data_IF_225717950163
#
_entry.id   IF_225717950163
#
_cell.length_a   1.000
_cell.length_b   1.000
_cell.length_c   1.000
_cell.angle_alpha   90.00
_cell.angle_beta   90.00
_cell.angle_gamma   90.00
#
_symmetry.space_group_name_H-M   'P 1'
#
loop_
_entity.id
_entity.type
_entity.pdbx_description
1 polymer ?
#
# COMPACT_ATOMS: atom_id res chain seq x y z
N UNK A 1 -20.41 -39.64 46.57
CA UNK A 1 -20.19 -38.15 46.90
C UNK A 1 -19.09 -37.63 45.52
N UNK A 2 -20.24 -36.81 44.76
CA UNK A 2 -19.37 -36.19 43.78
C UNK A 2 -18.77 -34.92 43.76
N UNK A 3 -17.96 -34.73 43.03
CA UNK A 3 -17.10 -33.37 43.30
C UNK A 3 -17.43 -32.81 42.27
N UNK A 4 -18.20 -31.87 42.19
CA UNK A 4 -18.69 -30.67 40.93
C UNK A 4 -17.44 -30.11 40.05
N UNK A 5 -16.91 -30.32 38.98
CA UNK A 5 -16.74 -29.43 37.91
C UNK A 5 -16.70 -28.29 37.73
N UNK A 6 -16.57 -27.42 38.07
CA UNK A 6 -16.69 -25.99 37.51
C UNK A 6 -16.34 -25.06 36.48
N UNK A 7 -16.87 -24.98 35.17
CA UNK A 7 -16.14 -24.55 33.76
C UNK A 7 -16.66 -23.16 34.07
N UNK A 8 -14.90 -22.88 33.58
CA UNK A 8 -14.61 -21.57 33.31
C UNK A 8 -15.59 -20.76 32.48
N UNK A 9 -16.27 -19.84 32.91
CA UNK A 9 -16.93 -18.85 32.21
C UNK A 9 -15.92 -17.91 30.90
N UNK A 10 -16.36 -17.70 29.89
CA UNK A 10 -15.85 -17.38 28.70
C UNK A 10 -16.49 -15.70 29.10
N UNK A 11 -15.44 -14.57 28.68
CA UNK A 11 -15.43 -13.34 28.35
C UNK A 11 -16.51 -13.35 28.10
N UNK A 12 -17.49 -12.35 27.82
CA UNK A 12 -18.64 -11.93 26.82
C UNK A 12 -17.97 -10.64 26.02
N UNK A 13 -18.04 -11.47 25.02
CA UNK A 13 -17.78 -10.22 23.37
C UNK A 13 -18.91 -8.80 24.00
N UNK A 14 -17.85 -7.85 24.15
CA UNK A 14 -18.74 -6.25 24.08
C UNK A 14 -19.32 -5.91 22.83
N UNK A 15 -20.24 -5.75 22.46
CA UNK A 15 -20.61 -5.48 21.09
C UNK A 15 -20.02 -4.58 20.08
N UNK A 16 -19.11 -4.97 19.07
CA UNK A 16 -18.13 -3.91 18.03
C UNK A 16 -19.01 -3.09 17.96
N UNK A 17 -18.51 -1.53 18.27
CA UNK A 17 -18.93 -0.25 17.82
C UNK A 17 -18.98 -0.43 15.93
N UNK A 18 -20.16 -0.60 15.37
CA UNK A 18 -20.26 0.23 14.15
C UNK A 18 -19.52 1.46 13.78
N UNK A 19 -18.01 1.10 13.07
CA UNK A 19 -17.92 1.99 12.57
C UNK A 19 -18.52 2.85 11.35
N UNK A 20 -18.97 3.68 11.74
CA UNK A 20 -19.70 4.67 10.40
C UNK A 20 -18.82 4.97 9.66
N UNK A 21 -19.09 4.30 8.66
CA UNK A 21 -18.32 4.86 7.12
C UNK A 21 -18.73 5.84 7.01
N UNK A 22 -17.59 7.08 7.06
CA UNK A 22 -17.66 8.28 6.76
C UNK A 22 -17.95 8.58 5.25
N UNK A 23 -18.26 8.71 4.85
CA UNK A 23 -18.80 9.00 3.02
C UNK A 23 -17.84 10.74 3.37
N UNK A 24 -16.62 10.31 2.86
CA UNK A 24 -15.93 11.43 2.14
C UNK A 24 -17.00 11.94 1.03
N UNK A 25 -17.44 13.23 0.80
CA UNK A 25 -17.98 13.95 -0.34
C UNK A 25 -17.74 13.42 -1.33
N UNK A 26 -17.97 13.10 -1.98
CA UNK A 26 -17.53 12.73 -4.16
C UNK A 26 -17.76 14.16 -3.92
N UNK A 27 -16.89 15.00 -4.56
CA UNK A 27 -16.30 16.28 -5.80
C UNK A 27 -16.30 15.48 -6.63
N UNK A 28 -16.91 14.32 -7.63
CA UNK A 28 -17.22 13.65 -8.30
C UNK A 28 -18.24 14.15 -9.35
N UNK A 29 -18.03 15.19 -10.05
CA UNK A 29 -19.32 15.37 -11.42
C UNK A 29 -19.60 14.26 -12.16
N UNK A 30 -20.30 14.25 -12.91
CA UNK A 30 -20.88 13.01 -13.55
C UNK A 30 -19.84 12.00 -13.96
N UNK A 31 -18.83 12.47 -14.52
CA UNK A 31 -18.11 11.39 -14.50
C UNK A 31 -17.48 10.25 -13.39
N UNK A 32 -17.41 10.90 -12.37
CA UNK A 32 -17.26 10.35 -10.91
C UNK A 32 -17.88 8.88 -10.62
N UNK A 33 -19.26 9.52 -10.88
CA UNK A 33 -20.50 8.62 -10.69
C UNK A 33 -20.00 7.69 -12.00
N UNK A 34 -20.50 7.58 -13.09
CA UNK A 34 -19.97 7.05 -14.37
C UNK A 34 -18.89 5.44 -14.29
N UNK A 35 -17.91 6.46 -13.59
CA UNK A 35 -16.92 5.52 -13.14
C UNK A 35 -17.13 4.55 -11.87
N UNK A 36 -17.94 4.85 -10.94
CA UNK A 36 -18.00 4.38 -9.80
C UNK A 36 -18.89 3.22 -10.48
N UNK A 37 -20.18 3.78 -10.95
CA UNK A 37 -20.91 2.48 -12.07
C UNK A 37 -20.65 1.38 -12.50
N UNK A 38 -19.55 2.28 -13.44
CA UNK A 38 -18.95 1.03 -14.41
C UNK A 38 -18.11 0.20 -13.53
N UNK A 39 -16.68 0.62 -13.20
CA UNK A 39 -15.97 -0.12 -12.06
C UNK A 39 -15.82 -0.78 -11.38
N UNK A 40 -16.80 0.19 -10.70
CA UNK A 40 -17.15 -0.63 -9.51
C UNK A 40 -16.59 0.07 -8.39
N UNK A 41 -17.23 0.16 -7.10
CA UNK A 41 -16.45 0.37 -5.80
C UNK A 41 -15.16 0.08 -5.18
N UNK A 42 -14.33 0.91 -5.00
CA UNK A 42 -12.91 0.16 -4.67
C UNK A 42 -11.68 0.14 -5.54
N UNK A 43 -10.11 0.57 -5.21
CA UNK A 43 -9.46 -0.04 -6.12
C UNK A 43 -9.12 -1.47 -7.03
N UNK A 44 -9.30 -2.21 -5.90
CA UNK A 44 -8.92 -3.41 -6.55
C UNK A 44 -10.21 -4.04 -7.35
N UNK A 45 -11.21 -3.56 -7.61
CA UNK A 45 -12.60 -3.99 -8.12
C UNK A 45 -12.22 -3.08 -9.63
N UNK A 46 -12.11 -2.03 -9.26
CA UNK A 46 -11.25 -1.21 -10.52
C UNK A 46 -10.43 -2.11 -11.26
N UNK A 47 -9.27 -2.06 -10.78
CA UNK A 47 -8.27 -3.02 -11.57
C UNK A 47 -8.74 -4.17 -12.43
N UNK A 48 -9.82 -4.68 -11.87
CA UNK A 48 -10.33 -5.95 -12.43
C UNK A 48 -11.24 -5.96 -13.43
N UNK A 49 -12.21 -4.95 -13.24
CA UNK A 49 -12.98 -4.21 -14.43
C UNK A 49 -12.42 -3.62 -15.59
N UNK A 50 -11.06 -2.78 -15.20
CA UNK A 50 -10.02 -2.31 -16.38
C UNK A 50 -9.86 -3.58 -17.06
N UNK A 51 -9.40 -5.02 -16.60
CA UNK A 51 -8.97 -5.70 -17.09
C UNK A 51 -10.31 -6.77 -18.01
N UNK A 52 -11.40 -6.47 -17.52
CA UNK A 52 -12.63 -7.32 -18.31
C UNK A 52 -12.69 -6.54 -19.55
N UNK A 53 -12.76 -5.36 -19.59
CA UNK A 53 -13.04 -4.13 -20.08
C UNK A 53 -12.48 -3.45 -21.32
N UNK A 54 -10.92 -3.83 -21.07
CA UNK A 54 -10.14 -4.18 -22.30
C UNK A 54 -10.02 -5.10 -23.15
N UNK A 55 -10.40 -7.12 -22.73
CA UNK A 55 -10.32 -7.49 -23.02
C UNK A 55 -12.04 -7.60 -24.00
N UNK A 56 -12.91 -7.15 -23.38
CA UNK A 56 -14.29 -6.89 -24.49
C UNK A 56 -13.71 -6.08 -25.78
N UNK A 57 -13.34 -5.25 -24.87
CA UNK A 57 -12.95 -4.03 -26.29
C UNK A 57 -11.75 -4.46 -27.91
N UNK A 58 -10.89 -5.36 -26.95
CA UNK A 58 -10.40 -6.42 -28.09
C UNK A 58 -11.06 -7.13 -28.71
N UNK A 59 -12.22 -7.71 -28.07
CA UNK A 59 -13.20 -8.50 -29.07
C UNK A 59 -14.40 -8.08 -29.85
N UNK A 60 -14.23 -6.65 -29.54
CA UNK A 60 -15.63 -5.91 -30.15
C UNK A 60 -14.67 -5.92 -31.20
N UNK A 61 -13.43 -4.80 -31.63
CA UNK A 61 -12.34 -5.04 -32.55
C UNK A 61 -12.30 -6.01 -33.32
N UNK A 62 -12.27 -7.29 -32.93
CA UNK A 62 -12.12 -8.86 -33.63
C UNK A 62 -13.46 -9.14 -34.51
N UNK A 63 -14.68 -8.58 -33.41
CA UNK A 63 -16.07 -9.00 -34.39
C UNK A 63 -16.53 -7.95 -35.54
N UNK A 64 -16.02 -6.21 -35.48
CA UNK A 64 -15.69 -5.53 -36.12
C UNK A 64 -15.13 -6.19 -37.33
N UNK A 65 -13.99 -6.34 -37.24
CA UNK A 65 -13.31 -7.22 -38.56
C UNK A 65 -13.91 -8.54 -39.42
N UNK A 66 -14.71 -9.25 -38.30
CA UNK A 66 -15.35 -10.21 -39.12
C UNK A 66 -16.61 -9.96 -39.78
N UNK A 67 -17.03 -9.09 -39.27
CA UNK A 67 -18.16 -8.67 -39.70
C UNK A 67 -17.85 -8.21 -41.42
N UNK A 68 -16.77 -7.05 -41.25
CA UNK A 68 -15.63 -6.58 -42.46
C UNK A 68 -16.00 -8.12 -43.61
N UNK A 69 -15.55 -9.15 -43.03
CA UNK A 69 -15.25 -10.80 -43.51
C UNK A 69 -16.44 -10.94 -44.16
N UNK A 70 -17.40 -10.75 -43.72
CA UNK A 70 -19.11 -11.55 -44.08
C UNK A 70 -19.49 -9.97 -45.29
N UNK A 71 -18.96 -9.08 -45.12
CA UNK A 71 -19.45 -7.93 -46.19
C UNK A 71 -18.84 -8.29 -47.76
N UNK A 72 -17.42 -8.85 -47.16
CA UNK A 72 -16.64 -9.06 -48.59
C UNK A 72 -17.01 -10.79 -49.15
N UNK A 73 -17.56 -11.17 -48.41
CA UNK A 73 -18.04 -12.87 -49.29
C UNK A 73 -17.25 -14.01 -48.54
N UNK A 74 -16.10 -13.35 -47.45
CA UNK A 74 -15.60 -14.30 -47.06
C UNK A 74 -15.73 -15.19 -45.76
N UNK A 75 -16.73 -15.25 -45.34
CA UNK A 75 -17.72 -15.92 -44.02
C UNK A 75 -19.14 -15.55 -43.90
N UNK A 76 -19.91 -16.68 -43.96
CA UNK A 76 -20.92 -17.08 -44.03
C UNK A 76 -22.16 -16.11 -43.16
N UNK A 77 -22.78 -14.97 -43.56
CA UNK A 77 -23.54 -14.31 -42.38
C UNK A 77 -24.39 -15.33 -40.88
N UNK A 78 -24.67 -16.47 -40.91
CA UNK A 78 -25.75 -16.64 -40.12
C UNK A 78 -24.39 -16.95 -39.15
N UNK A 79 -23.22 -17.40 -39.28
CA UNK A 79 -22.18 -18.76 -38.83
C UNK A 79 -21.20 -17.20 -37.93
N UNK A 80 -21.04 -15.92 -38.73
CA UNK A 80 -20.40 -15.33 -38.06
C UNK A 80 -21.26 -14.24 -37.14
N UNK A 81 -23.11 -14.60 -37.36
CA UNK A 81 -23.32 -13.85 -36.32
C UNK A 81 -23.57 -14.61 -34.94
N UNK A 82 -23.18 -16.18 -35.09
CA UNK A 82 -23.53 -17.07 -33.78
C UNK A 82 -22.13 -16.76 -33.34
N UNK A 83 -20.67 -16.56 -33.55
CA UNK A 83 -19.69 -16.30 -33.16
C UNK A 83 -19.51 -15.26 -32.35
N UNK A 84 -20.27 -14.06 -33.29
CA UNK A 84 -19.98 -12.97 -32.32
C UNK A 84 -20.97 -12.57 -31.23
N UNK A 85 -22.19 -13.43 -31.37
CA UNK A 85 -22.86 -13.70 -30.11
C UNK A 85 -22.06 -14.31 -29.17
N UNK A 86 -21.94 -14.94 -29.66
CA UNK A 86 -20.84 -16.10 -28.30
C UNK A 86 -19.94 -15.27 -27.80
N UNK A 87 -18.74 -14.69 -28.52
CA UNK A 87 -17.53 -14.05 -28.03
C UNK A 87 -18.21 -12.77 -27.44
N UNK A 88 -19.02 -11.93 -27.49
CA UNK A 88 -19.80 -11.02 -27.00
C UNK A 88 -20.40 -10.94 -25.87
N UNK A 89 -21.28 -11.69 -25.70
CA UNK A 89 -22.19 -12.67 -24.80
C UNK A 89 -21.56 -13.41 -23.79
N UNK A 90 -20.49 -14.06 -24.07
CA UNK A 90 -19.44 -14.52 -23.12
C UNK A 90 -18.69 -13.52 -22.08
N UNK A 91 -18.75 -12.55 -22.87
CA UNK A 91 -17.48 -11.66 -22.37
C UNK A 91 -18.09 -10.45 -21.52
N UNK A 92 -19.62 -10.31 -21.87
CA UNK A 92 -20.21 -9.69 -20.97
C UNK A 92 -20.79 -10.07 -19.78
N UNK A 93 -20.98 -11.44 -20.04
CA UNK A 93 -21.29 -12.28 -18.68
C UNK A 93 -19.78 -12.37 -17.96
N UNK A 94 -18.75 -12.57 -18.40
CA UNK A 94 -17.70 -12.32 -17.27
C UNK A 94 -17.49 -10.90 -16.98
N UNK A 95 -17.85 -9.93 -17.37
CA UNK A 95 -17.99 -8.91 -17.06
C UNK A 95 -18.91 -8.65 -15.87
N UNK A 96 -20.06 -8.64 -16.07
CA UNK A 96 -21.39 -9.18 -15.05
C UNK A 96 -20.65 -10.12 -13.80
N UNK A 97 -20.14 -11.02 -14.03
CA UNK A 97 -19.65 -11.86 -12.52
C UNK A 97 -18.86 -11.23 -11.75
N UNK A 98 -17.65 -10.68 -12.43
CA UNK A 98 -16.46 -9.78 -11.98
C UNK A 98 -17.52 -8.51 -11.33
N UNK A 99 -17.73 -7.95 -12.03
CA UNK A 99 -19.03 -6.65 -11.49
C UNK A 99 -19.98 -6.92 -10.24
N UNK A 100 -19.96 -7.98 -10.27
CA UNK A 100 -21.14 -8.29 -9.09
C UNK A 100 -20.68 -9.02 -7.22
N UNK A 101 -19.12 -9.23 -7.91
CA UNK A 101 -18.16 -9.55 -6.93
C UNK A 101 -18.73 -11.57 -7.10
N UNK A 102 -19.27 -12.14 -7.68
CA UNK A 102 -19.60 -13.16 -7.62
C UNK A 102 -18.24 -14.19 -8.52
N UNK A 103 -17.62 -13.84 -9.08
CA UNK A 103 -16.27 -14.13 -9.46
C UNK A 103 -15.01 -14.56 -8.36
N UNK A 104 -15.20 -13.15 -8.00
CA UNK A 104 -14.21 -13.43 -6.23
C UNK A 104 -14.47 -14.55 -5.31
N UNK A 105 -15.92 -15.16 -4.92
CA UNK A 105 -16.41 -16.47 -4.85
C UNK A 105 -15.97 -17.73 -5.51
N UNK A 106 -16.51 -17.21 -6.38
CA UNK A 106 -15.84 -18.76 -7.57
C UNK A 106 -14.36 -18.91 -7.85
N UNK A 107 -13.87 -17.45 -7.98
CA UNK A 107 -12.38 -17.82 -8.22
C UNK A 107 -11.61 -17.18 -8.01
N UNK A 108 -11.46 -17.12 -5.98
CA UNK A 108 -9.98 -16.62 -5.48
C UNK A 108 -8.99 -16.27 -5.83
N UNK A 109 -8.55 -16.73 -6.69
CA UNK A 109 -7.09 -17.33 -7.03
C UNK A 109 -7.15 -16.11 -8.73
N UNK A 110 -8.13 -16.04 -9.06
CA UNK A 110 -8.38 -15.26 -10.31
C UNK A 110 -9.63 -14.62 -10.39
N UNK A 111 -9.84 -13.32 -9.25
CA UNK A 111 -11.06 -12.62 -9.26
C UNK A 111 -11.79 -11.70 -10.53
N UNK A 112 -10.35 -11.56 -11.61
CA UNK A 112 -11.10 -11.17 -12.83
C UNK A 112 -11.50 -11.80 -14.19
N UNK A 113 -11.50 -13.57 -13.87
CA UNK A 113 -11.95 -14.49 -14.04
C UNK A 113 -10.56 -14.59 -15.79
N UNK A 114 -9.37 -14.15 -15.54
CA UNK A 114 -8.16 -14.18 -16.51
C UNK A 114 -8.14 -15.17 -17.34
N UNK A 115 -8.19 -16.38 -16.99
CA UNK A 115 -8.02 -17.67 -17.28
C UNK A 115 -9.04 -18.04 -18.04
N UNK A 116 -10.62 -17.98 -17.38
CA UNK A 116 -11.79 -17.99 -18.44
C UNK A 116 -11.97 -17.49 -19.46
N UNK A 117 -11.69 -16.10 -19.46
CA UNK A 117 -12.19 -15.33 -20.38
C UNK A 117 -10.94 -15.44 -21.48
N UNK A 118 -8.83 -15.73 -21.11
CA UNK A 118 -8.23 -16.39 -22.29
C UNK A 118 -9.14 -17.60 -22.81
N UNK A 119 -9.34 -18.82 -22.14
CA UNK A 119 -10.16 -19.80 -23.06
C UNK A 119 -11.27 -19.85 -23.92
N UNK A 120 -11.79 -18.98 -23.45
CA UNK A 120 -13.10 -18.66 -23.73
C UNK A 120 -12.55 -17.83 -25.40
N UNK A 121 -11.80 -17.05 -25.33
CA UNK A 121 -11.19 -15.99 -26.33
C UNK A 121 -10.35 -16.74 -27.46
N UNK A 122 -10.01 -17.63 -26.88
CA UNK A 122 -8.97 -18.81 -28.05
C UNK A 122 -9.80 -19.80 -28.51
N UNK A 123 -11.05 -19.91 -27.92
CA UNK A 123 -12.12 -21.06 -28.32
C UNK A 123 -12.62 -20.42 -29.60
N UNK A 124 -13.42 -18.56 -29.24
CA UNK A 124 -13.40 -18.18 -30.68
C UNK A 124 -12.67 -17.86 -31.67
N UNK A 125 -11.23 -17.71 -31.24
CA UNK A 125 -10.99 -17.76 -32.64
C UNK A 125 -10.24 -19.07 -33.16
N UNK A 126 -10.18 -19.82 -32.55
CA UNK A 126 -10.71 -21.65 -32.97
C UNK A 126 -11.60 -21.81 -33.70
N UNK A 127 -12.58 -21.21 -33.33
CA UNK A 127 -14.27 -21.10 -34.31
C UNK A 127 -14.20 -20.19 -35.57
N UNK A 128 -13.27 -19.04 -35.38
CA UNK A 128 -13.27 -17.98 -36.42
C UNK A 128 -12.30 -18.80 -37.61
N UNK A 129 -11.64 -19.22 -37.08
CA UNK A 129 -10.31 -20.04 -38.21
C UNK A 129 -11.57 -21.02 -38.92
N UNK A 130 -12.28 -21.85 -38.54
CA UNK A 130 -12.95 -22.93 -38.95
C UNK A 130 -13.83 -22.27 -40.11
N UNK A 131 -14.16 -21.11 -39.85
CA UNK A 131 -15.25 -20.84 -40.78
C UNK A 131 -15.00 -19.81 -41.80
N UNK A 132 -13.53 -18.93 -41.25
CA UNK A 132 -13.09 -18.12 -42.54
C UNK A 132 -12.51 -18.58 -43.62
N UNK A 133 -13.07 -18.78 -44.55
CA UNK A 133 -12.48 -18.80 -46.10
C UNK A 133 -10.61 -19.02 -46.49
N UNK A 134 -10.44 -18.22 -47.54
CA UNK A 134 -9.01 -17.94 -48.21
C UNK A 134 -8.00 -17.50 -46.90
N UNK A 135 -8.50 -16.01 -46.35
CA UNK A 135 -8.30 -15.16 -45.11
C UNK A 135 -7.46 -15.74 -43.89
N UNK A 136 -7.97 -16.88 -43.58
CA UNK A 136 -7.64 -17.66 -41.93
C UNK A 136 -6.30 -17.42 -41.44
N UNK A 137 -5.40 -17.83 -42.58
CA UNK A 137 -4.12 -17.51 -41.82
C UNK A 137 -3.75 -15.97 -41.01
N UNK A 138 -4.46 -15.10 -41.41
CA UNK A 138 -4.61 -13.70 -41.02
C UNK A 138 -4.70 -13.93 -39.68
N UNK A 139 -5.81 -14.91 -39.05
CA UNK A 139 -5.92 -14.78 -37.49
C UNK A 139 -5.30 -15.25 -36.98
N UNK A 140 -4.31 -15.86 -37.15
CA UNK A 140 -2.76 -15.85 -36.49
C UNK A 140 -2.13 -15.09 -36.20
N UNK A 141 -2.22 -14.06 -36.49
CA UNK A 141 -1.36 -13.13 -35.99
C UNK A 141 -2.32 -12.37 -34.86
N UNK A 142 -3.44 -12.95 -34.54
CA UNK A 142 -4.22 -12.30 -33.66
C UNK A 142 -4.18 -13.01 -32.07
N UNK A 143 -3.08 -14.01 -32.55
CA UNK A 143 -2.58 -14.77 -30.80
C UNK A 143 -1.49 -14.25 -30.11
N UNK A 144 -1.50 -13.26 -30.98
CA UNK A 144 0.11 -12.37 -30.48
C UNK A 144 -0.29 -11.66 -29.18
N UNK A 145 -1.83 -10.79 -29.67
CA UNK A 145 -2.17 -9.64 -28.44
C UNK A 145 -2.53 -10.78 -27.69
N UNK A 146 -3.67 -11.81 -27.43
CA UNK A 146 -4.23 -12.44 -26.82
C UNK A 146 -3.52 -12.84 -25.76
N UNK A 147 -1.90 -13.66 -26.23
CA UNK A 147 -1.26 -13.83 -25.24
C UNK A 147 -0.70 -13.00 -24.11
N UNK A 148 -0.08 -11.83 -25.24
CA UNK A 148 0.65 -10.82 -23.99
C UNK A 148 -0.20 -10.33 -23.37
N UNK A 149 -1.83 -9.24 -23.56
CA UNK A 149 -2.68 -9.38 -22.89
C UNK A 149 -2.63 -10.36 -21.80
N UNK A 150 -2.52 -11.55 -21.81
CA UNK A 150 -2.40 -12.69 -20.60
C UNK A 150 -1.37 -12.68 -19.80
N UNK A 151 -0.40 -12.27 -20.77
CA UNK A 151 0.74 -11.67 -19.49
C UNK A 151 0.75 -10.47 -18.99
N UNK A 152 0.47 -9.32 -19.17
CA UNK A 152 0.25 -8.44 -18.97
C UNK A 152 -1.22 -8.48 -17.70
N UNK A 153 -1.78 -9.28 -17.58
CA UNK A 153 -2.62 -9.46 -16.66
C UNK A 153 -2.34 -10.60 -15.60
N UNK A 154 -1.40 -10.82 -15.52
CA UNK A 154 -0.52 -11.66 -14.48
C UNK A 154 -1.30 -13.39 -14.65
N UNK A 155 -1.25 -13.64 -15.58
CA UNK A 155 -1.36 -14.99 -15.83
C UNK A 155 -0.41 -15.75 -15.42
N UNK A 156 -0.09 -16.99 -14.49
CA UNK A 156 0.98 -17.34 -14.25
C UNK A 156 1.83 -18.90 -15.15
N UNK A 157 3.02 -18.67 -15.52
CA UNK A 157 3.70 -19.60 -16.15
C UNK A 157 3.02 -21.06 -16.99
N UNK A 158 2.05 -21.55 -15.25
CA UNK A 158 1.47 -22.66 -15.36
C UNK A 158 0.38 -22.69 -16.51
N UNK A 159 -0.52 -21.23 -15.91
CA UNK A 159 -1.78 -21.09 -16.63
C UNK A 159 -1.18 -20.86 -18.50
N UNK A 160 -0.37 -19.83 -18.65
CA UNK A 160 -0.22 -19.68 -19.65
C UNK A 160 0.57 -21.08 -20.53
N UNK A 161 1.51 -21.96 -19.97
CA UNK A 161 1.34 -23.11 -20.52
C UNK A 161 -0.31 -24.10 -21.24
N UNK A 162 -0.73 -23.86 -19.96
CA UNK A 162 -2.08 -24.83 -20.15
C UNK A 162 -2.85 -23.88 -21.50
N UNK A 163 -2.95 -22.62 -21.42
CA UNK A 163 -3.24 -22.04 -23.01
C UNK A 163 -2.67 -22.41 -24.17
N UNK A 164 -1.72 -21.93 -24.21
CA UNK A 164 -0.95 -22.45 -25.17
C UNK A 164 -1.25 -24.19 -26.00
N UNK A 165 -1.04 -25.13 -24.77
CA UNK A 165 -1.31 -26.35 -24.95
C UNK A 165 -2.77 -27.03 -25.63
N UNK A 166 -3.94 -26.08 -25.10
CA UNK A 166 -4.95 -26.11 -25.30
C UNK A 166 -5.10 -24.79 -26.64
N UNK A 167 -4.55 -24.16 -27.26
CA UNK A 167 -4.62 -23.81 -28.51
C UNK A 167 -4.30 -24.58 -29.48
N UNK A 168 -3.59 -25.25 -29.28
CA UNK A 168 -2.34 -26.45 -30.07
C UNK A 168 -3.08 -27.43 -30.16
N UNK A 169 -4.10 -27.69 -29.35
CA UNK A 169 -4.87 -29.11 -29.37
C UNK A 169 -6.02 -28.69 -30.42
N UNK A 170 -6.49 -27.31 -29.98
CA UNK A 170 -7.85 -26.73 -30.60
C UNK A 170 -7.51 -26.83 -32.12
N UNK A 171 -6.68 -26.08 -32.38
CA UNK A 171 -6.21 -25.74 -33.98
C UNK A 171 -6.30 -26.88 -34.41
N UNK A 172 -5.29 -27.96 -34.39
CA UNK A 172 -5.07 -29.52 -34.69
C UNK A 172 -6.66 -29.85 -35.17
N UNK A 173 -7.70 -29.89 -33.72
CA UNK A 173 -8.38 -30.83 -34.19
C UNK A 173 -9.28 -30.02 -35.36
N UNK A 174 -9.34 -28.68 -35.64
CA UNK A 174 -10.21 -27.90 -36.28
C UNK A 174 -9.39 -27.89 -37.67
N UNK A 175 -8.05 -28.46 -37.90
CA UNK A 175 -7.58 -28.86 -39.23
C UNK A 175 -7.34 -30.23 -39.49
N UNK A 176 -7.53 -30.76 -38.54
CA UNK A 176 -7.92 -32.29 -39.48
C UNK A 176 -9.42 -32.55 -39.13
N UNK A 177 -10.32 -31.68 -38.71
CA UNK A 177 -11.45 -31.86 -39.37
C UNK A 177 -11.99 -31.38 -40.20
N UNK A 178 -11.87 -30.19 -41.16
CA UNK A 178 -11.94 -29.21 -41.87
C UNK A 178 -11.03 -29.83 -43.04
N UNK A 179 -9.84 -30.59 -43.02
CA UNK A 179 -9.19 -31.36 -44.12
C UNK A 179 -9.83 -32.40 -44.44
N UNK A 180 -10.24 -33.24 -44.04
CA UNK A 180 -11.30 -34.75 -43.80
C UNK A 180 -12.54 -34.11 -44.57
N UNK A 181 -13.50 -33.18 -44.02
CA UNK A 181 -14.86 -32.57 -44.20
C UNK A 181 -14.72 -31.79 -45.90
N UNK A 182 -14.17 -30.57 -45.94
CA UNK A 182 -14.19 -30.03 -47.31
C UNK A 182 -12.36 -29.67 -47.80
N UNK A 183 -11.91 -30.47 -48.23
CA UNK A 183 -10.26 -30.64 -48.53
C UNK A 183 -10.28 -29.52 -49.82
N UNK A 184 -11.13 -29.58 -50.89
CA UNK A 184 -10.93 -28.22 -51.62
C UNK A 184 -10.72 -26.65 -51.41
N UNK A 185 -11.33 -26.45 -50.20
CA UNK A 185 -11.59 -25.35 -49.23
C UNK A 185 -10.32 -25.37 -48.04
N UNK A 186 -9.73 -26.22 -47.75
CA UNK A 186 -8.34 -26.48 -47.13
C UNK A 186 -7.57 -27.73 -47.29
N UNK A 187 -7.40 -27.38 -48.01
CA UNK A 187 -5.86 -27.69 -48.73
C UNK A 187 -5.00 -28.07 -47.68
N UNK A 188 -5.19 -29.65 -47.39
CA UNK A 188 -3.66 -30.20 -46.33
C UNK A 188 -2.43 -29.58 -46.26
N UNK A 189 -2.00 -29.04 -46.95
CA UNK A 189 -0.20 -28.66 -47.48
C UNK A 189 -0.33 -27.48 -46.63
N UNK A 190 -1.34 -26.83 -47.12
CA UNK A 190 -1.23 -24.93 -46.36
C UNK A 190 -1.98 -24.96 -45.12
N UNK A 191 -2.75 -25.98 -44.87
CA UNK A 191 -2.49 -25.94 -42.92
C UNK A 191 -1.39 -26.75 -42.33
N UNK A 192 -0.80 -27.68 -43.03
CA UNK A 192 0.70 -28.32 -42.20
C UNK A 192 1.34 -26.79 -41.80
N UNK A 193 1.58 -25.65 -43.16
CA UNK A 193 2.01 -24.62 -42.98
C UNK A 193 1.27 -23.38 -42.29
N UNK A 194 0.01 -23.47 -41.70
CA UNK A 194 -0.19 -22.77 -41.21
C UNK A 194 0.04 -23.19 -39.41
N UNK A 195 -0.47 -24.73 -39.33
CA UNK A 195 -0.16 -25.36 -37.93
C UNK A 195 1.57 -25.06 -37.34
N UNK A 196 2.45 -25.57 -38.50
CA UNK A 196 3.95 -24.62 -38.04
C UNK A 196 3.91 -23.57 -37.87
N UNK A 197 3.39 -22.27 -38.23
CA UNK A 197 3.58 -20.97 -38.13
C UNK A 197 3.16 -20.50 -36.63
N UNK A 198 1.88 -21.55 -36.69
CA UNK A 198 0.79 -21.55 -35.27
C UNK A 198 1.89 -22.14 -33.49
N UNK A 199 2.83 -22.87 -34.29
CA UNK A 199 3.30 -23.78 -33.32
C UNK A 199 4.55 -22.47 -32.72
N UNK A 200 5.42 -21.48 -33.88
CA UNK A 200 6.16 -20.79 -33.61
C UNK A 200 5.86 -19.68 -33.02
N UNK A 201 4.66 -19.51 -33.59
CA UNK A 201 4.47 -17.88 -32.85
C UNK A 201 3.83 -18.11 -31.71
N UNK A 202 3.21 -18.98 -30.95
CA UNK A 202 2.39 -19.07 -29.70
C UNK A 202 3.48 -19.68 -29.11
N UNK A 203 4.97 -20.49 -29.36
CA UNK A 203 5.23 -20.78 -28.37
C UNK A 203 6.61 -19.45 -28.14
N UNK A 204 6.58 -18.88 -28.99
CA UNK A 204 7.45 -17.46 -28.86
C UNK A 204 6.96 -15.93 -28.20
N UNK A 205 5.22 -16.18 -28.60
CA UNK A 205 4.39 -14.96 -27.82
C UNK A 205 4.47 -15.59 -26.05
N UNK A 206 4.27 -16.76 -25.87
CA UNK A 206 4.17 -17.72 -24.55
C UNK A 206 5.35 -17.32 -23.55
N UNK A 207 6.27 -17.70 -24.46
CA UNK A 207 7.94 -17.05 -24.09
C UNK A 207 8.13 -16.27 -23.40
N UNK A 208 7.46 -15.22 -24.07
CA UNK A 208 7.36 -13.65 -24.22
C UNK A 208 6.50 -13.51 -22.99
N UNK A 209 5.47 -13.46 -22.97
CA UNK A 209 4.84 -12.90 -22.17
C UNK A 209 5.39 -14.09 -20.34
N UNK A 210 5.41 -14.94 -20.38
CA UNK A 210 6.28 -15.55 -19.40
C UNK A 210 7.28 -14.94 -18.57
N UNK A 211 7.90 -14.52 -19.71
CA UNK A 211 9.55 -13.18 -19.37
C UNK A 211 8.40 -12.50 -18.77
N UNK A 212 7.81 -11.83 -19.53
CA UNK A 212 7.12 -10.09 -19.12
C UNK A 212 6.54 -10.33 -17.72
N UNK A 213 6.11 -11.60 -17.25
CA UNK A 213 5.08 -11.82 -16.08
C UNK A 213 6.17 -11.86 -15.18
N UNK A 214 7.41 -12.66 -15.17
CA UNK A 214 8.41 -12.74 -14.09
C UNK A 214 9.14 -11.34 -14.13
N UNK A 215 8.87 -10.99 -14.68
CA UNK A 215 9.92 -9.52 -14.59
C UNK A 215 9.04 -8.33 -13.79
N UNK A 216 7.61 -8.64 -14.46
CA UNK A 216 7.08 -7.35 -13.41
C UNK A 216 6.77 -8.10 -11.88
N UNK A 217 6.46 -9.44 -11.55
CA UNK A 217 6.89 -10.12 -10.16
C UNK A 217 8.34 -9.54 -9.72
N UNK A 218 9.22 -9.76 -10.71
CA UNK A 218 10.35 -9.23 -9.63
C UNK A 218 11.07 -7.66 -9.37
N UNK A 219 10.34 -7.16 -9.91
CA UNK A 219 10.35 -5.34 -10.06
C UNK A 219 9.72 -5.14 -8.72
N UNK A 220 8.06 -5.66 -8.85
CA UNK A 220 7.46 -5.49 -7.80
C UNK A 220 8.14 -6.10 -6.31
N UNK A 221 8.75 -6.99 -5.95
CA UNK A 221 9.50 -7.73 -5.09
C UNK A 221 10.47 -6.60 -4.72
N UNK A 222 11.76 -5.97 -6.03
CA UNK A 222 12.58 -5.37 -5.48
C UNK A 222 12.12 -4.29 -5.30
N UNK A 223 11.07 -3.44 -5.63
CA UNK A 223 10.10 -2.08 -4.96
C UNK A 223 9.63 -2.11 -3.83
N UNK A 224 9.19 -3.28 -3.55
CA UNK A 224 9.03 -3.82 -2.07
C UNK A 224 10.00 -3.74 -0.76
N UNK A 225 11.17 -4.83 -1.05
CA UNK A 225 12.48 -4.50 -0.38
C UNK A 225 13.03 -3.09 -0.37
N UNK A 226 13.06 -2.25 -1.25
CA UNK A 226 13.71 -1.15 -1.66
C UNK A 226 12.59 -0.18 -0.44
N UNK A 227 11.72 -0.39 -0.52
CA UNK A 227 10.84 0.52 1.01
C UNK A 227 11.40 0.10 2.20
N UNK A 228 11.12 -1.26 2.00
CA UNK A 228 11.36 -1.59 3.56
C UNK A 228 13.00 -0.77 4.05
N UNK A 229 13.87 -1.50 3.10
CA UNK A 229 15.02 -0.90 3.32
C UNK A 229 15.42 0.87 3.82
N UNK A 230 14.99 1.41 2.98
CA UNK A 230 14.58 2.78 2.78
C UNK A 230 14.09 3.24 4.66
N UNK A 231 12.77 2.64 4.52
CA UNK A 231 11.88 2.97 6.19
C UNK A 231 12.80 2.50 7.81
N UNK A 232 13.68 1.66 6.97
CA UNK A 232 14.68 1.20 7.97
C UNK A 232 15.80 1.98 8.37
N UNK A 233 16.38 2.64 6.84
CA UNK A 233 17.54 3.38 7.17
C UNK A 233 17.36 4.59 7.75
N UNK A 234 15.93 5.22 7.45
CA UNK A 234 15.15 6.26 7.54
C UNK A 234 14.87 5.84 9.46
N UNK A 235 14.39 5.23 9.96
CA UNK A 235 14.31 4.53 11.72
C UNK A 235 16.01 4.92 11.88
N UNK A 236 16.54 4.64 11.62
CA UNK A 236 17.92 4.56 12.38
C UNK A 236 18.80 5.82 12.39
N UNK A 237 18.33 6.58 11.21
CA UNK A 237 18.81 8.01 10.80
C UNK A 237 18.14 9.05 11.71
N UNK A 238 16.86 8.82 12.39
CA UNK A 238 15.59 9.72 12.31
C UNK A 238 15.79 9.26 14.18
N UNK A 239 15.83 7.82 14.55
CA UNK A 239 15.49 7.75 16.16
C UNK A 239 17.02 7.46 16.62
N UNK A 240 16.63 7.43 17.98
CA UNK A 240 17.74 7.53 19.08
C UNK A 240 17.84 5.86 19.62
N UNK A 241 18.85 4.69 19.33
CA UNK A 241 19.04 3.67 19.58
C UNK A 241 18.83 2.93 20.80
N UNK A 242 18.68 3.88 22.01
CA UNK A 242 18.81 3.79 23.26
C UNK A 242 17.58 3.90 23.81
N UNK A 243 16.75 4.77 23.37
CA UNK A 243 15.80 5.20 24.21
C UNK A 243 14.24 4.92 23.16
N UNK A 244 14.45 4.80 21.92
CA UNK A 244 13.87 4.94 21.02
C UNK A 244 13.06 5.76 20.34
N UNK A 245 13.23 6.74 21.08
CA UNK A 245 12.72 8.35 20.37
C UNK A 245 13.15 9.09 19.36
N UNK A 246 12.75 9.97 18.81
CA UNK A 246 13.11 10.75 17.97
C UNK A 246 14.65 11.08 18.30
N UNK A 247 15.91 11.24 17.48
CA UNK A 247 16.86 11.70 17.75
C UNK A 247 16.83 13.34 17.75
N UNK A 248 17.69 13.96 17.67
CA UNK A 248 18.43 15.42 17.22
C UNK A 248 17.69 15.79 15.82
N UNK A 249 18.24 14.74 15.03
CA UNK A 249 17.52 14.56 13.25
C UNK A 249 16.25 14.70 13.11
N UNK A 250 15.77 13.78 13.82
CA UNK A 250 14.51 13.37 13.68
C UNK A 250 13.28 14.42 14.26
N UNK A 251 14.33 15.19 15.49
CA UNK A 251 12.82 16.25 15.60
C UNK A 251 13.63 17.56 15.25
N UNK A 252 14.62 17.75 14.05
CA UNK A 252 14.51 18.89 13.87
C UNK A 252 13.90 19.13 12.17
N UNK A 253 13.76 17.93 11.87
CA UNK A 253 12.91 17.61 10.58
C UNK A 253 11.69 17.71 11.10
N UNK A 254 11.10 17.36 12.19
CA UNK A 254 9.80 17.99 12.36
C UNK A 254 9.18 19.18 12.85
N UNK A 255 10.39 19.77 13.67
CA UNK A 255 10.39 20.96 14.28
C UNK A 255 10.24 22.44 13.05
N UNK A 256 11.13 21.88 11.83
CA UNK A 256 11.08 22.48 10.53
C UNK A 256 9.89 22.47 9.81
N UNK A 257 9.02 21.26 9.88
CA UNK A 257 7.85 21.38 9.17
C UNK A 257 6.47 21.45 10.19
N UNK A 258 6.60 22.24 11.42
CA UNK A 258 5.97 22.94 12.21
C UNK A 258 5.84 23.93 12.43
N UNK A 259 7.14 24.68 12.12
CA UNK A 259 7.48 26.20 11.94
C UNK A 259 7.17 26.61 10.77
N UNK A 260 7.31 26.07 9.75
CA UNK A 260 7.23 26.40 8.25
C UNK A 260 5.73 26.06 7.80
N UNK A 261 4.92 25.39 8.04
CA UNK A 261 3.49 24.96 7.79
C UNK A 261 2.45 25.79 8.54
N UNK A 262 2.70 26.27 10.02
CA UNK A 262 2.17 27.12 10.50
C UNK A 262 1.82 28.65 9.80
N UNK A 263 3.15 28.76 8.83
CA UNK A 263 2.85 30.04 7.63
C UNK A 263 2.03 29.67 6.89
N UNK A 264 2.21 28.14 6.07
CA UNK A 264 1.68 28.09 4.63
C UNK A 264 0.44 27.19 4.96
N UNK A 265 -0.72 27.21 4.17
CA UNK A 265 -1.82 25.97 4.40
C UNK A 265 -1.47 24.93 3.62
N UNK A 266 -0.44 24.04 3.51
CA UNK A 266 -0.54 22.66 2.69
C UNK A 266 0.45 21.97 3.60
N UNK A 267 -0.23 21.09 4.83
CA UNK A 267 0.10 20.14 5.19
C UNK A 267 0.52 18.74 4.18
N UNK A 268 1.20 18.01 4.32
CA UNK A 268 1.41 16.63 3.66
C UNK A 268 0.51 16.06 4.15
N UNK A 269 -0.13 15.07 3.23
CA UNK A 269 -1.23 14.28 3.76
C UNK A 269 -1.18 12.79 5.02
N UNK A 270 -1.80 13.14 6.33
CA UNK A 270 -1.50 12.42 7.35
C UNK A 270 -1.17 13.28 8.65
N UNK A 271 -0.39 14.42 8.35
CA UNK A 271 0.62 14.87 9.30
C UNK A 271 -1.19 16.21 10.01
N UNK A 272 -1.02 15.86 11.09
CA UNK A 272 -1.95 16.78 11.93
C UNK A 272 -1.57 18.06 12.07
N UNK A 273 -1.40 19.17 11.48
CA UNK A 273 -0.85 20.08 11.41
C UNK A 273 -1.58 20.98 12.10
N UNK A 274 -1.16 21.74 13.87
CA UNK A 274 -2.26 22.87 13.97
C UNK A 274 -2.45 24.31 13.04
N UNK A 275 -3.87 25.00 13.26
CA UNK A 275 -4.08 25.82 12.85
C UNK A 275 -3.26 26.88 12.44
N UNK A 276 -2.86 27.76 11.31
CA UNK A 276 -1.94 29.10 11.57
C UNK A 276 -2.11 29.61 12.52
N UNK A 277 -1.30 29.73 13.35
CA UNK A 277 -1.47 30.81 14.82
C UNK A 277 -1.74 30.03 15.78
N UNK A 278 -2.12 29.17 15.92
CA UNK A 278 -2.08 28.09 17.05
C UNK A 278 -1.13 28.48 18.11
N UNK A 279 -0.57 28.40 19.11
CA UNK A 279 0.22 28.39 20.01
C UNK A 279 1.14 27.46 19.84
N UNK A 280 2.44 27.30 20.40
CA UNK A 280 3.48 26.10 19.92
C UNK A 280 4.43 26.43 21.06
N UNK A 281 4.91 25.28 22.27
CA UNK A 281 5.60 25.57 23.19
C UNK A 281 6.51 24.38 22.69
N UNK A 282 8.30 24.61 23.07
CA UNK A 282 8.81 23.43 22.91
C UNK A 282 9.79 23.56 24.74
N UNK A 283 10.22 22.75 25.70
CA UNK A 283 10.90 22.76 25.89
C UNK A 283 12.06 21.59 25.89
N UNK A 284 13.04 21.64 26.66
CA UNK A 284 14.42 21.68 26.91
C UNK A 284 14.80 21.14 28.03
N UNK A 285 14.63 19.68 28.36
CA UNK A 285 15.01 18.83 29.41
C UNK A 285 16.19 18.85 29.77
N UNK A 286 16.62 18.27 30.83
CA UNK A 286 18.05 17.77 31.35
C UNK A 286 17.95 16.80 32.66
N UNK A 287 18.30 15.51 32.82
CA UNK A 287 18.39 14.74 33.82
C UNK A 287 19.21 15.48 34.77
N UNK A 288 19.09 16.09 36.00
CA UNK A 288 19.46 16.70 36.63
C UNK A 288 20.95 15.26 37.30
N UNK A 289 22.22 15.86 37.43
CA UNK A 289 23.67 15.11 37.93
C UNK A 289 23.68 13.82 37.68
N UNK A 290 23.09 13.35 35.74
CA UNK A 290 22.98 12.62 35.60
C UNK A 290 24.68 11.89 35.40
N UNK A 291 25.45 12.77 35.52
CA UNK A 291 26.71 12.00 35.36
C UNK A 291 27.28 11.67 36.79
N UNK A 292 26.68 11.82 37.87
CA UNK A 292 26.78 11.12 38.95
C UNK A 292 26.10 9.79 39.26
N UNK A 293 25.05 9.78 38.36
CA UNK A 293 24.41 8.34 38.35
C UNK A 293 25.24 7.17 37.13
N UNK A 294 26.13 7.82 36.88
CA UNK A 294 26.91 6.59 36.09
C UNK A 294 28.17 6.96 36.54
N UNK A 295 28.74 7.75 37.35
CA UNK A 295 29.74 7.78 38.14
C UNK A 295 29.89 6.47 39.54
N UNK A 296 28.59 6.46 39.96
CA UNK A 296 28.28 5.54 41.30
C UNK A 296 27.84 4.48 41.04
N UNK A 297 27.16 4.36 39.66
CA UNK A 297 26.13 3.19 39.20
C UNK A 297 26.93 2.26 38.07
N UNK A 298 27.77 3.20 37.35
CA UNK A 298 28.18 2.62 35.90
C UNK A 298 27.19 3.19 35.00
N UNK A 299 27.58 2.92 33.44
CA UNK A 299 27.01 3.38 32.71
C UNK A 299 25.93 2.52 32.09
N UNK A 300 26.12 0.95 32.71
CA UNK A 300 24.49 0.30 32.46
C UNK A 300 23.54 1.10 33.03
N UNK A 301 23.32 1.06 34.50
CA UNK A 301 22.21 1.65 35.49
C UNK A 301 21.95 3.14 34.58
N UNK A 302 23.12 3.98 33.85
CA UNK A 302 22.76 5.52 33.46
C UNK A 302 21.88 5.13 32.28
N UNK A 303 22.10 4.37 31.65
CA UNK A 303 21.63 3.96 30.04
C UNK A 303 20.03 3.40 30.53
N UNK A 304 19.85 2.57 31.79
CA UNK A 304 18.44 2.24 32.31
C UNK A 304 17.63 3.08 32.76
N UNK A 305 18.44 4.37 33.20
CA UNK A 305 17.97 5.70 33.71
C UNK A 305 17.27 6.43 32.59
N UNK A 306 17.93 6.47 31.17
CA UNK A 306 17.86 7.13 30.04
C UNK A 306 16.35 6.48 29.39
N UNK A 307 16.38 5.11 29.79
CA UNK A 307 15.44 4.21 29.06
C UNK A 307 14.30 4.35 30.00
N UNK A 308 14.43 4.78 30.96
CA UNK A 308 13.09 4.44 32.14
C UNK A 308 12.37 5.69 32.11
N UNK A 309 13.23 7.23 31.85
CA UNK A 309 12.73 8.29 31.61
C UNK A 309 12.43 8.84 30.67
N UNK A 310 12.78 7.76 29.41
CA UNK A 310 11.73 8.08 28.34
C UNK A 310 10.53 7.45 28.11
N UNK A 311 10.44 6.33 28.59
CA UNK A 311 8.79 5.72 29.15
C UNK A 311 8.07 6.52 29.28
N UNK A 312 9.01 7.09 30.72
CA UNK A 312 7.50 7.50 31.57
C UNK A 312 6.87 8.79 31.09
N UNK A 313 8.02 9.80 30.17
CA UNK A 313 8.11 10.61 29.74
C UNK A 313 7.33 11.06 28.65
N UNK A 314 7.32 9.62 27.73
CA UNK A 314 6.41 9.59 26.72
C UNK A 314 5.01 9.08 26.82
N UNK A 315 4.24 8.63 27.94
CA UNK A 315 3.62 7.91 28.51
C UNK A 315 2.75 9.16 28.94
N UNK A 316 3.35 9.88 29.55
CA UNK A 316 3.08 11.34 30.59
C UNK A 316 2.49 12.81 29.40
N UNK A 317 3.15 12.29 27.64
CA UNK A 317 2.36 13.24 27.40
C UNK A 317 1.13 12.85 26.16
N UNK A 318 0.78 14.16 25.50
CA UNK A 318 -0.54 13.66 24.55
C UNK A 318 0.12 13.18 23.42
N UNK A 319 -0.84 12.46 23.00
CA UNK A 319 -0.42 11.73 21.39
C UNK A 319 -0.54 12.64 20.33
N UNK A 320 -0.33 13.74 20.53
CA UNK A 320 0.02 15.21 19.45
C UNK A 320 1.29 15.63 19.88
N UNK A 321 1.76 15.64 21.11
CA UNK A 321 3.08 16.18 21.81
C UNK A 321 4.00 15.23 21.10
N UNK A 322 5.42 16.00 21.47
CA UNK A 322 6.54 14.62 20.66
C UNK A 322 7.65 15.04 21.41
N UNK A 323 8.45 13.76 22.09
CA UNK A 323 9.60 13.61 22.68
C UNK A 323 10.54 13.28 21.89
N UNK A 324 11.85 13.56 21.93
CA UNK A 324 12.58 13.06 21.35
C UNK A 324 13.97 13.35 22.39
N UNK A 325 15.24 12.51 22.64
CA UNK A 325 16.20 12.48 22.43
C UNK A 325 17.12 13.25 21.95
N UNK A 326 17.86 14.75 22.42
CA UNK A 326 18.25 16.28 21.66
C UNK A 326 19.93 15.56 21.92
N UNK A 327 20.40 15.01 23.09
CA UNK A 327 21.64 15.24 23.11
C UNK A 327 22.05 13.69 24.52
N UNK A 328 23.08 13.66 24.94
CA UNK A 328 23.19 12.52 25.97
C UNK A 328 22.50 12.32 27.03
N UNK A 329 21.92 13.07 28.08
CA UNK A 329 21.12 13.59 28.81
C UNK A 329 19.81 14.26 28.85
N UNK A 330 20.01 15.09 27.70
CA UNK A 330 19.21 16.09 27.14
C UNK A 330 17.72 15.13 26.37
N UNK A 331 16.89 16.20 26.44
CA UNK A 331 15.35 15.72 25.71
C UNK A 331 14.71 16.94 25.00
N UNK A 332 14.27 17.22 23.85
CA UNK A 332 13.32 18.11 23.88
C UNK A 332 11.98 17.59 23.41
N UNK A 333 10.77 18.65 24.15
CA UNK A 333 9.45 17.97 23.92
C UNK A 333 8.93 19.02 22.93
N UNK A 334 8.42 18.69 21.69
CA UNK A 334 7.58 19.85 21.48
C UNK A 334 6.09 19.41 21.82
N UNK A 335 5.35 20.56 21.49
CA UNK A 335 3.70 20.68 22.50
C UNK A 335 3.09 21.34 21.11
N UNK A 336 2.23 20.65 20.30
CA UNK A 336 1.61 22.11 19.28
C UNK A 336 0.04 22.02 19.84
N UNK A 337 -0.05 23.15 19.69
CA UNK A 337 -1.59 23.68 20.37
C UNK A 337 -1.14 24.10 21.83
N UNK A 338 -0.17 24.17 22.36
CA UNK A 338 0.02 24.24 23.89
C UNK A 338 0.98 25.94 23.98
N UNK A 339 0.64 26.79 24.54
CA UNK A 339 1.60 28.14 25.00
C UNK A 339 2.26 27.69 26.55
N UNK A 340 2.86 28.59 27.05
CA UNK A 340 4.12 28.81 27.49
C UNK A 340 3.30 28.13 28.41
N UNK A 341 2.02 28.50 29.71
CA UNK A 341 1.52 27.90 30.80
C UNK A 341 1.17 26.93 30.48
N UNK A 342 0.60 26.31 29.74
CA UNK A 342 0.59 25.12 29.14
C UNK A 342 1.16 23.98 29.28
N UNK A 343 2.54 24.49 28.94
CA UNK A 343 4.01 23.44 28.87
C UNK A 343 4.36 23.61 30.39
N UNK A 344 4.72 24.23 30.78
CA UNK A 344 4.31 24.23 32.69
C UNK A 344 3.88 23.59 33.46
N UNK A 345 2.34 23.15 32.65
CA UNK A 345 1.86 22.06 33.57
C UNK A 345 2.18 20.91 33.65
N UNK A 346 2.24 21.18 31.81
CA UNK A 346 3.06 19.44 31.33
C UNK A 346 4.22 19.00 32.18
N UNK A 347 5.00 19.87 32.44
CA UNK A 347 6.35 19.52 33.08
C UNK A 347 5.68 19.31 34.83
N UNK A 348 5.35 19.85 35.27
CA UNK A 348 4.92 19.72 36.15
C UNK A 348 4.51 18.30 36.88
N UNK A 349 3.62 18.06 35.81
CA UNK A 349 2.45 16.93 35.87
C UNK A 349 3.98 15.41 35.52
N UNK A 350 4.74 15.61 34.51
CA UNK A 350 5.96 14.84 34.27
C UNK A 350 7.12 14.21 35.67
N UNK A 351 7.31 16.12 35.94
CA UNK A 351 8.08 16.03 37.67
C UNK A 351 7.26 14.82 38.27
N UNK A 352 5.98 14.93 38.87
CA UNK A 352 5.26 13.71 39.92
C UNK A 352 5.40 12.37 39.12
N UNK A 353 5.78 12.49 37.77
CA UNK A 353 5.37 11.04 37.55
C UNK A 353 7.00 10.51 37.43
N UNK A 354 8.03 11.04 37.06
CA UNK A 354 9.47 10.88 37.37
C UNK A 354 9.81 10.62 38.96
N UNK A 355 9.44 11.78 39.50
CA UNK A 355 9.60 11.55 41.22
C UNK A 355 8.76 10.01 41.49
N UNK A 356 7.68 9.36 41.07
CA UNK A 356 7.10 8.60 41.24
C UNK A 356 7.98 6.94 40.43
N UNK A 357 8.79 6.88 39.34
CA UNK A 357 8.94 6.19 38.23
C UNK A 357 10.08 5.00 38.88
N UNK A 358 9.88 4.70 40.42
CA UNK A 358 10.59 3.90 40.48
C UNK A 358 11.86 3.39 40.19
N UNK A 359 12.62 4.00 40.19
CA UNK A 359 14.24 4.13 39.99
C UNK A 359 14.92 3.65 40.76
N UNK A 360 14.42 3.68 42.17
CA UNK A 360 14.94 2.99 43.14
C UNK A 360 15.28 1.48 42.74
N UNK A 361 14.07 0.80 41.97
CA UNK A 361 14.55 -0.77 41.42
C UNK A 361 15.67 -0.87 40.48
N UNK A 362 15.78 0.39 40.31
CA UNK A 362 17.89 0.35 39.51
C UNK A 362 18.63 0.37 39.71
N UNK A 363 18.58 1.07 41.16
CA UNK A 363 19.62 0.97 41.55
C UNK A 363 19.26 1.82 42.91
N UNK A 364 19.71 0.72 44.44
CA UNK A 364 18.75 1.23 45.58
C UNK A 364 19.50 3.00 46.02
N UNK A 365 18.41 3.28 46.30
CA UNK A 365 18.42 4.34 46.91
C UNK A 365 18.12 5.98 45.99
N UNK A 366 18.33 5.47 44.44
CA UNK A 366 18.41 6.38 43.63
C UNK A 366 16.60 7.12 43.04
N UNK A 367 16.84 8.39 43.34
CA UNK A 367 16.01 9.37 43.20
C UNK A 367 16.31 10.28 41.77
N UNK A 368 15.83 10.18 40.95
CA UNK A 368 15.42 11.20 40.11
C UNK A 368 14.97 12.60 40.07
N UNK A 369 15.32 13.61 39.37
CA UNK A 369 14.94 14.67 39.09
C UNK A 369 15.28 15.33 37.97
N UNK A 370 14.87 16.28 37.50
CA UNK A 370 15.30 16.92 36.05
C UNK A 370 14.55 18.64 36.10
N UNK A 371 15.81 19.28 35.05
CA UNK A 371 15.24 20.74 34.81
C UNK A 371 15.02 20.79 33.65
N UNK A 372 13.97 22.01 33.52
CA UNK A 372 13.41 22.52 32.03
C UNK A 372 13.51 23.65 31.41
N UNK A 373 13.89 24.27 30.10
CA UNK A 373 13.42 25.24 29.81
C UNK A 373 12.32 25.69 29.00
N UNK A 374 11.53 26.15 29.02
CA UNK A 374 10.43 26.23 28.27
C UNK A 374 10.53 27.75 27.35
N UNK A 375 10.25 27.51 26.15
CA UNK A 375 10.29 29.06 25.27
C UNK A 375 8.64 28.57 24.40
N UNK A 376 7.45 29.11 24.24
CA UNK A 376 6.81 29.47 23.25
C UNK A 376 7.57 30.29 22.04
N UNK A 377 6.85 29.71 20.88
CA UNK A 377 6.76 29.90 19.28
C UNK A 377 6.65 31.42 19.12
N UNK A 378 7.57 32.21 19.03
CA UNK A 378 7.39 33.71 18.31
C UNK A 378 6.99 33.75 16.62
N UNK A 379 6.20 35.11 16.62
CA UNK A 379 5.86 35.80 15.57
C UNK A 379 6.96 35.39 14.63
N UNK A 380 7.28 34.59 13.37
CA UNK A 380 8.34 35.21 12.80
C UNK A 380 9.92 34.51 12.82
N UNK A 381 9.92 33.94 14.53
CA UNK A 381 11.17 33.40 14.78
C UNK A 381 11.49 32.15 13.90
N UNK A 382 12.73 31.30 13.96
CA UNK A 382 12.91 30.30 13.43
C UNK A 382 13.05 29.48 14.51
N UNK A 383 12.89 28.22 14.19
CA UNK A 383 12.54 26.91 15.58
C UNK A 383 14.14 27.17 16.19
N UNK A 384 15.02 27.39 15.53
CA UNK A 384 16.52 27.47 16.27
C UNK A 384 16.65 28.16 17.42
N UNK A 385 16.35 29.64 17.23
CA UNK A 385 15.70 30.81 18.52
C UNK A 385 14.96 30.72 19.38
N UNK A 386 14.12 29.59 19.28
CA UNK A 386 13.24 29.17 20.34
C UNK A 386 13.36 28.05 21.58
N UNK A 387 14.70 27.41 20.71
CA UNK A 387 15.47 26.08 20.79
C UNK A 387 16.82 26.89 21.62
N UNK A 388 17.54 27.78 21.47
CA UNK A 388 18.24 28.29 22.43
C UNK A 388 17.36 29.68 23.21
N UNK A 389 15.98 29.73 23.18
CA UNK A 389 15.76 30.50 24.82
C UNK A 389 15.36 29.49 25.52
N UNK A 390 15.03 28.41 24.55
CA UNK A 390 14.77 27.35 25.96
C UNK A 390 16.15 26.67 26.78
N UNK A 391 16.91 26.79 25.80
CA UNK A 391 18.27 26.22 26.60
C UNK A 391 18.96 27.14 27.54
N UNK A 392 19.01 28.34 27.35
CA UNK A 392 18.85 29.62 27.93
C UNK A 392 18.21 29.71 29.45
N UNK A 393 16.97 29.02 29.40
CA UNK A 393 16.07 28.89 30.40
C UNK A 393 16.55 27.21 31.60
N UNK A 394 16.98 26.62 30.52
CA UNK A 394 17.24 25.55 31.22
C UNK A 394 18.59 25.38 31.90
N UNK A 395 19.44 26.54 31.54
CA UNK A 395 20.35 26.95 32.16
C UNK A 395 20.37 27.90 33.34
N UNK A 396 19.29 28.25 33.15
CA UNK A 396 19.12 29.19 34.51
C UNK A 396 18.10 28.52 35.42
N UNK A 397 17.31 27.57 34.95
CA UNK A 397 16.92 26.31 36.13
C UNK A 397 17.82 25.29 36.88
N UNK A 398 18.97 25.14 35.93
CA UNK A 398 20.47 24.06 36.70
C UNK A 398 20.94 25.16 37.86
N UNK A 399 21.04 26.39 37.31
CA UNK A 399 21.57 27.55 38.81
C UNK A 399 20.71 28.02 39.65
N UNK A 400 19.44 27.95 39.74
CA UNK A 400 18.88 28.55 40.47
C UNK A 400 18.35 27.20 41.62
N UNK A 401 19.30 25.78 41.45
CA UNK A 401 18.89 24.82 42.35
C UNK A 401 18.27 23.65 41.93
N UNK A 402 18.50 23.66 40.25
CA UNK A 402 17.45 22.24 39.83
C UNK A 402 16.70 22.05 40.29
N UNK A 403 15.72 20.98 39.68
CA UNK A 403 14.48 20.20 39.43
C UNK A 403 13.32 21.14 39.61
N UNK A 404 13.45 22.14 39.04
CA UNK A 404 12.40 23.23 38.73
C UNK A 404 12.48 23.78 36.54
N UNK A 405 11.47 24.27 36.89
CA UNK A 405 11.26 24.85 35.33
C UNK A 405 11.15 26.29 35.12
N UNK A 406 11.84 26.83 34.10
CA UNK A 406 12.06 28.20 34.08
C UNK A 406 11.51 28.73 32.60
N UNK A 407 11.08 29.96 32.49
CA UNK A 407 10.85 29.95 31.25
C UNK A 407 11.47 31.16 30.17
N UNK A 408 11.54 31.20 28.88
CA UNK A 408 12.64 31.45 27.73
C UNK A 408 12.29 32.69 27.57
#
# INVERSE_FOLDING_TARGET
>A
MPGGLTRPTTPRESPARRATDGSVPASGGLLGALRHAVLGPGPQMQVHMWQCLIAFGLLCVVAIVQHAEVLLGLIDAPQSHLLTAYTLGTSLLCCGLVRSGLARRMAPSDPALTMVQALLAVTALGWSYAITGPARGALLALLAPLFLLGGMFQLRAAQTRVLMGYWLALVTAVMLWRTSGDAPRYDPRVEVIHWAFSLIVVTAVAALAIRISTLLTRLAAQKASLIEALETSRKLAEHDALTGLLNRRGMAGLLTLHWTVGATAQAPRGVKVPASGAPMAIAMMDIDLFKNVNDTHGHAVGDAVLQRFAQIAQAGVRGRDVLSRWGGEEFLLLMPGTGRDGAMRVLERLRGQIARGEFGALAPGLELTFSAGVAERQAGEPYDAAVERADKALYRAKHNGRNRFEAG
#
